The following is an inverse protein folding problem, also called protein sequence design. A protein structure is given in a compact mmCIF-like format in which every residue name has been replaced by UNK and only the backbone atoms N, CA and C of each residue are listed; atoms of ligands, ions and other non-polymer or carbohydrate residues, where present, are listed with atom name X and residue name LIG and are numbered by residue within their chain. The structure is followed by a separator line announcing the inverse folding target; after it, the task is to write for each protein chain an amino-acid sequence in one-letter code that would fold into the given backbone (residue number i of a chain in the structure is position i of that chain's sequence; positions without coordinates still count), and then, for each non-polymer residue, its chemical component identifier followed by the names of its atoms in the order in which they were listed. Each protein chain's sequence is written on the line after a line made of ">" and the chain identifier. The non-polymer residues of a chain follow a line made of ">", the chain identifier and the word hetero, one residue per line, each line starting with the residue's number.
data_IF_975139282017
#
_entry.id   IF_975139282017
#
_cell.length_a   1.000
_cell.length_b   1.000
_cell.length_c   1.000
_cell.angle_alpha   90.00
_cell.angle_beta   90.00
_cell.angle_gamma   90.00
#
_symmetry.space_group_name_H-M   'P 1'
#
loop_
_entity.id
_entity.type
_entity.pdbx_description
1 polymer ?
#
# COMPACT_ATOMS: atom_id res chain seq x y z
N UNK A 1 2.59 -14.55 6.26
CA UNK A 1 1.26 -15.42 6.90
C UNK A 1 0.68 -14.94 8.30
N UNK A 2 -0.43 -15.11 8.12
CA UNK A 2 -0.85 -14.88 9.94
C UNK A 2 -0.61 -15.98 10.75
N UNK A 3 0.14 -16.26 11.59
CA UNK A 3 -0.10 -17.50 12.74
C UNK A 3 -1.06 -17.08 13.82
N UNK A 4 -1.59 -16.47 13.98
CA UNK A 4 -2.96 -15.86 14.80
C UNK A 4 -4.11 -15.93 14.01
N UNK A 5 -4.59 -16.29 12.28
CA UNK A 5 -5.76 -16.27 11.97
C UNK A 5 -5.88 -17.47 12.20
N UNK A 6 -7.62 -17.68 12.66
CA UNK A 6 -8.21 -18.98 13.11
C UNK A 6 -8.44 -20.09 11.79
N UNK A 7 -8.20 -20.05 9.95
CA UNK A 7 -8.04 -20.49 9.34
C UNK A 7 -6.87 -20.72 9.02
N UNK A 8 -5.31 -20.91 9.90
CA UNK A 8 -4.39 -20.95 9.94
C UNK A 8 -4.39 -22.58 10.07
N UNK A 9 -4.19 -23.33 8.96
CA UNK A 9 -3.87 -24.93 8.52
C UNK A 9 -2.51 -25.61 8.66
N UNK A 10 -1.61 -24.17 8.15
CA UNK A 10 -0.57 -24.91 7.81
C UNK A 10 0.63 -25.45 8.92
N UNK A 11 1.57 -26.06 7.97
CA UNK A 11 2.01 -26.66 9.31
C UNK A 11 3.77 -26.09 8.42
N UNK A 12 4.42 -25.08 8.74
CA UNK A 12 5.46 -24.64 8.52
C UNK A 12 6.71 -24.74 9.31
N UNK A 13 7.84 -24.89 9.07
CA UNK A 13 8.77 -24.94 10.14
C UNK A 13 9.83 -23.46 9.92
N UNK A 14 10.11 -22.86 10.23
CA UNK A 14 10.77 -21.85 10.24
C UNK A 14 12.47 -21.97 10.38
N UNK A 15 12.89 -21.62 9.95
CA UNK A 15 14.56 -22.17 9.45
C UNK A 15 15.47 -20.65 10.16
N UNK A 16 14.72 -19.61 10.07
CA UNK A 16 15.64 -18.26 10.54
C UNK A 16 14.43 -17.10 10.92
N UNK A 17 15.51 -16.54 11.59
CA UNK A 17 14.91 -14.47 12.04
C UNK A 17 15.41 -13.98 10.88
N UNK A 18 14.30 -13.10 10.81
CA UNK A 18 14.76 -11.41 9.66
C UNK A 18 14.04 -10.38 10.57
N UNK A 19 14.51 -9.21 10.81
CA UNK A 19 13.93 -7.83 10.58
C UNK A 19 12.82 -7.64 9.84
N UNK A 20 11.80 -7.08 10.60
CA UNK A 20 10.39 -6.36 9.69
C UNK A 20 10.13 -5.30 9.76
N UNK A 21 10.55 -4.38 8.74
CA UNK A 21 10.29 -3.14 9.09
C UNK A 21 8.37 -2.69 8.42
N UNK A 22 8.01 -2.14 9.39
CA UNK A 22 6.37 -2.17 9.30
C UNK A 22 6.47 -0.45 9.36
N UNK A 23 5.44 0.02 9.44
CA UNK A 23 4.75 1.46 9.36
C UNK A 23 5.69 2.06 10.50
N UNK A 24 5.51 1.83 11.04
CA UNK A 24 5.85 2.79 12.81
C UNK A 24 6.67 1.93 13.69
N UNK A 25 7.46 1.34 13.28
CA UNK A 25 9.01 0.65 13.77
C UNK A 25 9.33 -0.69 12.92
N UNK A 26 10.50 -1.30 13.66
CA UNK A 26 10.82 -2.51 13.29
C UNK A 26 10.68 -4.19 14.59
N UNK A 27 10.58 -5.45 14.04
CA UNK A 27 10.36 -6.38 15.24
C UNK A 27 11.13 -7.41 14.18
N UNK A 28 11.68 -8.29 15.03
CA UNK A 28 12.50 -9.48 14.61
C UNK A 28 11.36 -10.61 14.10
N UNK A 29 10.82 -11.02 13.15
CA UNK A 29 9.90 -12.32 12.80
C UNK A 29 10.34 -13.49 12.48
N UNK A 30 9.77 -14.47 12.41
CA UNK A 30 10.21 -15.93 11.97
C UNK A 30 10.06 -16.07 10.50
N UNK A 31 10.95 -16.47 9.91
CA UNK A 31 11.10 -17.07 8.30
C UNK A 31 11.46 -18.40 8.25
N UNK A 32 10.85 -18.95 7.09
CA UNK A 32 10.70 -19.80 6.71
C UNK A 32 11.29 -20.07 4.80
N UNK A 33 12.07 -20.63 4.66
CA UNK A 33 12.58 -20.98 3.22
C UNK A 33 12.36 -21.44 2.38
N UNK A 34 12.18 -21.86 0.91
CA UNK A 34 11.98 -22.96 0.20
C UNK A 34 10.26 -23.81 0.31
N UNK A 35 9.09 -22.35 0.50
CA UNK A 35 7.96 -23.68 0.69
C UNK A 35 7.39 -23.08 -0.59
N UNK A 36 6.09 -23.58 -1.11
CA UNK A 36 5.17 -23.93 -1.87
C UNK A 36 4.13 -22.81 -1.61
N UNK A 37 3.62 -22.20 -2.76
CA UNK A 37 2.21 -21.93 -2.80
C UNK A 37 1.54 -22.32 -4.05
N UNK A 38 0.25 -22.23 -3.69
CA UNK A 38 -0.80 -22.62 -4.76
C UNK A 38 -1.50 -21.74 -4.25
N UNK A 39 -2.15 -20.84 -5.79
CA UNK A 39 -3.09 -20.06 -6.45
C UNK A 39 -4.02 -20.61 -7.36
N UNK A 40 -5.33 -20.75 -7.24
CA UNK A 40 -6.15 -21.67 -8.00
C UNK A 40 -4.88 -22.96 -9.26
N UNK A 41 -4.56 -22.65 -10.11
CA UNK A 41 -4.44 -23.83 -10.94
C UNK A 41 -2.32 -23.38 -11.13
N UNK A 42 -2.12 -22.25 -10.73
CA UNK A 42 -0.71 -22.09 -10.66
C UNK A 42 0.27 -22.81 -9.07
N UNK A 43 1.25 -23.03 -9.61
CA UNK A 43 1.95 -23.61 -8.67
C UNK A 43 3.62 -22.89 -8.44
N UNK A 44 3.69 -22.07 -6.99
CA UNK A 44 5.12 -21.49 -7.42
C UNK A 44 5.65 -21.58 -6.15
N UNK A 45 6.74 -22.80 -6.53
CA UNK A 45 8.33 -23.00 -5.35
C UNK A 45 8.64 -21.94 -4.97
N UNK A 46 10.29 -22.30 -4.60
CA UNK A 46 11.33 -21.54 -3.72
C UNK A 46 10.85 -20.09 -3.36
N UNK A 47 9.53 -19.65 -2.68
CA UNK A 47 9.29 -18.87 -1.97
C UNK A 47 9.77 -18.96 -0.27
N UNK A 48 9.73 -17.76 0.49
CA UNK A 48 9.96 -17.44 1.75
C UNK A 48 9.12 -17.10 2.14
N UNK A 49 8.81 -17.69 3.37
CA UNK A 49 7.68 -17.31 3.89
C UNK A 49 7.48 -16.42 5.41
N UNK A 50 7.40 -15.39 5.63
CA UNK A 50 7.67 -14.35 6.82
C UNK A 50 5.88 -14.39 7.59
N UNK A 51 6.72 -15.00 9.15
CA UNK A 51 5.39 -15.04 10.22
C UNK A 51 5.02 -13.48 10.38
N UNK A 52 4.26 -12.93 10.36
CA UNK A 52 3.71 -11.93 10.86
C UNK A 52 2.35 -12.13 11.51
N UNK A 53 2.60 -11.80 12.61
CA UNK A 53 1.62 -11.84 14.15
C UNK A 53 0.03 -10.54 13.83
N UNK A 54 -0.30 -10.46 13.02
CA UNK A 54 -1.94 -9.77 12.56
C UNK A 54 -2.86 -9.98 13.78
N UNK A 55 -3.70 -9.37 13.81
CA UNK A 55 -5.12 -9.85 14.69
C UNK A 55 -5.39 -10.71 14.31
N UNK A 56 -6.05 -11.64 14.89
CA UNK A 56 -6.41 -13.23 14.64
C UNK A 56 -7.78 -12.73 13.61
N UNK A 57 -8.45 -11.48 13.16
CA UNK A 57 -9.77 -11.52 12.53
C UNK A 57 -9.07 -10.44 11.06
N UNK A 58 -8.12 -10.54 10.97
CA UNK A 58 -7.53 -9.18 10.08
C UNK A 58 -7.24 -10.13 8.55
N UNK A 59 -6.07 -11.01 8.50
CA UNK A 59 -5.89 -11.17 7.55
C UNK A 59 -5.43 -12.69 7.39
N UNK A 60 -5.17 -13.88 7.03
CA UNK A 60 -4.41 -15.10 6.50
C UNK A 60 -3.42 -15.16 6.50
N UNK A 61 -2.82 -13.52 5.44
CA UNK A 61 -1.42 -13.67 4.70
C UNK A 61 -1.60 -12.61 3.86
N UNK A 62 -0.77 -11.69 3.05
CA UNK A 62 0.05 -11.09 2.24
C UNK A 62 0.73 -11.81 1.67
N UNK A 63 0.30 -11.31 0.19
CA UNK A 63 0.88 -11.81 -0.93
C UNK A 63 2.31 -11.01 -1.29
N UNK A 64 3.24 -11.70 -0.81
CA UNK A 64 4.16 -10.03 -1.01
C UNK A 64 5.28 -9.84 -2.73
N UNK A 65 5.91 -8.70 -2.77
CA UNK A 65 6.51 -8.71 -4.10
C UNK A 65 7.76 -9.52 -5.04
N UNK A 66 7.77 -10.34 -3.58
CA UNK A 66 8.63 -11.39 -4.57
C UNK A 66 7.88 -12.81 -5.04
N UNK A 67 6.46 -12.42 -5.41
CA UNK A 67 5.55 -13.49 -5.96
C UNK A 67 4.94 -12.40 -6.82
N UNK A 68 4.82 -11.15 -6.71
CA UNK A 68 4.23 -9.90 -7.38
C UNK A 68 5.19 -9.41 -8.57
N UNK A 69 6.26 -9.34 -8.61
CA UNK A 69 7.46 -9.31 -9.37
C UNK A 69 7.77 -10.16 -10.50
N UNK A 70 6.79 -11.47 -10.01
CA UNK A 70 7.08 -12.39 -11.42
C UNK A 70 6.81 -12.59 -12.57
N UNK A 71 5.56 -11.66 -12.37
CA UNK A 71 4.30 -12.02 -12.97
C UNK A 71 3.03 -10.66 -13.38
N UNK A 72 3.10 -10.25 -14.49
CA UNK A 72 1.87 -9.20 -14.39
C UNK A 72 0.93 -9.55 -13.87
N UNK A 73 0.28 -8.68 -13.08
CA UNK A 73 -0.89 -8.69 -12.27
C UNK A 73 -1.93 -7.49 -12.27
N UNK A 74 -3.54 -8.29 -12.40
CA UNK A 74 -4.52 -7.11 -12.48
C UNK A 74 -5.39 -7.71 -11.19
N UNK A 75 -4.93 -6.42 -10.87
CA UNK A 75 -6.59 -6.36 -9.37
C UNK A 75 -7.30 -5.59 -10.17
N UNK A 76 -8.59 -6.57 -10.25
CA UNK A 76 -10.13 -5.94 -11.02
C UNK A 76 -10.85 -5.96 -9.42
N UNK A 77 -11.10 -5.00 -9.18
CA UNK A 77 -12.23 -4.33 -7.95
C UNK A 77 -13.27 -4.28 -8.34
N UNK A 78 -13.93 -4.56 -9.82
CA UNK A 78 -14.79 -4.57 -9.93
C UNK A 78 -15.97 -6.14 -10.25
N UNK A 79 -14.99 -7.25 -10.64
CA UNK A 79 -15.19 -8.36 -10.23
C UNK A 79 -14.80 -9.12 -9.09
N UNK A 80 -13.85 -8.33 -8.34
CA UNK A 80 -13.41 -8.90 -7.41
C UNK A 80 -12.03 -9.98 -7.47
N UNK A 81 -11.28 -10.16 -8.86
CA UNK A 81 -10.56 -10.87 -9.18
C UNK A 81 -9.05 -10.64 -9.31
N UNK A 82 -8.57 -11.58 -9.41
CA UNK A 82 -7.17 -11.42 -9.36
C UNK A 82 -6.61 -11.58 -10.70
N UNK A 83 -6.11 -11.09 -11.85
CA UNK A 83 -5.29 -12.21 -13.38
C UNK A 83 -4.15 -12.00 -12.89
N UNK A 84 -3.38 -13.19 -13.22
CA UNK A 84 -2.02 -13.41 -13.40
C UNK A 84 -1.65 -14.00 -15.01
N UNK A 85 -0.68 -13.09 -15.42
CA UNK A 85 -0.67 -13.09 -16.74
C UNK A 85 0.72 -13.48 -17.32
N UNK A 86 0.70 -14.39 -18.10
CA UNK A 86 2.07 -14.92 -18.98
C UNK A 86 2.37 -14.03 -19.58
N UNK A 87 4.28 -13.82 -19.06
CA UNK A 87 5.02 -12.57 -18.99
C UNK A 87 4.86 -12.84 -21.08
N UNK A 88 5.36 -13.54 -21.68
CA UNK A 88 5.35 -13.69 -22.52
C UNK A 88 4.08 -13.29 -24.14
N UNK A 89 3.20 -14.09 -23.30
CA UNK A 89 1.52 -13.14 -23.42
C UNK A 89 0.92 -12.00 -23.18
N UNK A 90 1.66 -10.80 -22.40
CA UNK A 90 1.05 -9.52 -21.69
C UNK A 90 1.37 -9.00 -22.48
N UNK A 91 0.01 -8.15 -23.07
CA UNK A 91 0.16 -6.41 -23.61
C UNK A 91 -0.41 -5.61 -22.61
N UNK A 92 0.07 -4.49 -22.18
CA UNK A 92 -0.37 -3.18 -21.62
C UNK A 92 -1.79 -2.94 -21.90
N UNK A 93 -2.29 -2.81 -20.73
CA UNK A 93 -3.78 -2.20 -21.23
C UNK A 93 -3.91 -0.83 -21.97
N UNK A 94 -4.62 -0.29 -22.80
CA UNK A 94 -4.75 0.90 -23.04
C UNK A 94 -6.03 1.65 -22.28
N UNK A 95 -5.65 2.98 -22.46
CA UNK A 95 -6.47 3.83 -22.30
C UNK A 95 -6.71 4.08 -20.55
N UNK A 96 -5.88 3.52 -19.85
CA UNK A 96 -5.12 3.79 -19.00
C UNK A 96 -4.23 5.16 -18.16
N UNK A 97 -4.40 5.16 -17.21
CA UNK A 97 -3.12 6.06 -16.28
C UNK A 97 -2.37 5.12 -16.41
N UNK A 98 -1.40 5.21 -17.30
CA UNK A 98 0.57 4.68 -16.88
C UNK A 98 1.11 5.04 -16.13
N UNK A 99 1.65 5.17 -15.05
CA UNK A 99 2.42 5.57 -14.29
C UNK A 99 3.76 4.82 -14.27
N UNK A 100 5.44 5.20 -14.59
CA UNK A 100 6.16 4.88 -14.15
C UNK A 100 7.12 4.45 -12.39
N UNK A 101 7.10 3.60 -12.40
CA UNK A 101 7.40 3.05 -11.01
C UNK A 101 9.01 3.52 -10.58
N UNK A 102 9.08 4.09 -9.49
CA UNK A 102 10.48 3.83 -8.46
C UNK A 102 10.29 2.97 -7.72
N UNK A 103 11.89 2.91 -7.12
CA UNK A 103 11.79 1.57 -5.74
C UNK A 103 12.27 2.87 -5.16
N UNK A 104 12.16 2.43 -3.82
CA UNK A 104 12.88 2.68 -2.42
C UNK A 104 12.44 2.22 -1.31
N UNK A 105 13.71 1.28 -0.43
CA UNK A 105 13.58 0.40 0.79
C UNK A 105 12.82 -0.88 -0.22
N UNK A 106 13.28 -1.35 -1.32
CA UNK A 106 12.59 -2.48 -1.82
C UNK A 106 11.18 -2.16 -2.37
N UNK A 107 10.24 -1.29 -2.07
CA UNK A 107 8.59 -1.02 -2.52
C UNK A 107 8.51 -0.41 -3.73
N UNK A 108 7.60 -0.42 -4.73
CA UNK A 108 7.17 0.53 -5.43
C UNK A 108 6.47 2.14 -5.57
N UNK A 109 7.34 2.87 -5.85
CA UNK A 109 7.03 3.72 -5.92
C UNK A 109 6.19 4.85 -6.62
N UNK A 110 4.99 5.77 -6.79
CA UNK A 110 4.27 6.00 -7.53
C UNK A 110 4.69 7.78 -7.53
N UNK A 111 5.00 8.45 -8.71
CA UNK A 111 4.67 9.87 -8.35
C UNK A 111 2.98 10.59 -8.46
N UNK A 112 2.83 11.17 -7.56
CA UNK A 112 1.37 11.80 -7.77
C UNK A 112 1.80 13.27 -7.03
N UNK A 113 0.79 14.44 -7.33
CA UNK A 113 0.25 15.58 -6.77
C UNK A 113 -0.39 16.13 -6.04
N UNK A 114 -0.07 16.41 -4.47
CA UNK A 114 -0.82 16.79 -3.80
C UNK A 114 -0.51 18.27 -3.67
N UNK A 115 -2.48 19.19 -3.48
CA UNK A 115 -2.66 20.34 -3.28
C UNK A 115 -2.98 20.47 -1.63
N UNK A 116 -2.24 21.14 -1.09
CA UNK A 116 -2.78 21.38 0.46
C UNK A 116 -2.10 22.67 1.24
N UNK A 117 -3.62 23.37 1.48
CA UNK A 117 -3.36 25.13 1.90
C UNK A 117 -3.15 25.90 0.70
N UNK A 118 -3.46 26.06 -0.82
CA UNK A 118 -3.13 26.30 -1.98
C UNK A 118 -1.47 26.15 -2.52
N UNK A 119 -0.65 25.61 -1.38
CA UNK A 119 0.45 24.80 -1.94
C UNK A 119 0.71 23.16 -2.34
N UNK A 120 1.43 23.31 -3.73
CA UNK A 120 1.46 22.40 -4.23
C UNK A 120 2.86 21.60 -4.01
N UNK A 121 2.77 20.09 -4.00
CA UNK A 121 3.50 19.34 -3.71
C UNK A 121 3.38 18.34 -4.86
N UNK A 122 5.03 17.79 -5.19
CA UNK A 122 5.32 16.89 -5.85
C UNK A 122 5.97 15.42 -5.27
N UNK A 123 5.24 14.30 -5.21
CA UNK A 123 5.26 13.37 -4.03
C UNK A 123 5.75 12.00 -4.81
N UNK A 124 6.56 11.24 -4.06
CA UNK A 124 6.49 9.97 -4.45
C UNK A 124 5.92 9.04 -3.40
N UNK A 125 5.35 8.11 -3.68
CA UNK A 125 4.24 7.89 -2.79
C UNK A 125 4.21 6.10 -2.58
N UNK A 126 4.36 5.44 -1.63
CA UNK A 126 4.09 3.95 -1.68
C UNK A 126 2.90 3.25 -2.20
N UNK A 127 2.80 2.55 -3.05
CA UNK A 127 1.43 1.57 -3.45
C UNK A 127 1.18 0.40 -2.25
N UNK A 128 0.12 1.13 -1.52
CA UNK A 128 0.13 -0.44 -0.30
C UNK A 128 -1.57 -0.45 -0.25
N UNK A 129 -1.74 -1.66 -0.94
CA UNK A 129 -3.22 -2.10 -1.48
C UNK A 129 -3.68 -3.11 0.17
N UNK A 130 -2.85 -3.23 0.93
CA UNK A 130 -2.79 -3.93 2.59
C UNK A 130 -3.25 -2.43 3.48
N UNK A 131 -3.21 -1.46 3.13
CA UNK A 131 -3.36 -0.57 4.27
C UNK A 131 -4.37 0.15 3.84
N UNK A 132 -5.59 0.23 4.64
CA UNK A 132 -6.74 0.55 4.70
C UNK A 132 -7.27 2.51 4.69
N UNK A 133 -6.10 2.78 4.84
CA UNK A 133 -6.12 4.76 4.60
C UNK A 133 -5.84 4.54 3.16
N UNK A 134 -6.26 6.36 3.13
CA UNK A 134 -6.27 6.79 1.66
C UNK A 134 -5.07 7.41 0.93
N UNK A 135 -4.37 8.50 2.04
CA UNK A 135 -3.14 8.85 1.68
C UNK A 135 -2.46 9.38 3.03
N UNK A 136 -1.48 8.91 3.14
CA UNK A 136 -0.77 9.29 4.59
C UNK A 136 0.35 9.71 3.68
N UNK A 137 0.99 11.64 4.59
CA UNK A 137 2.02 11.84 4.72
C UNK A 137 3.15 11.30 5.66
N UNK A 138 4.58 11.13 4.95
CA UNK A 138 5.41 10.61 5.53
C UNK A 138 6.12 11.90 6.91
N UNK A 139 6.30 11.37 8.06
CA UNK A 139 6.94 12.54 8.93
C UNK A 139 7.76 13.59 8.90
N UNK A 140 9.35 12.87 8.03
CA UNK A 140 10.24 13.62 7.43
C UNK A 140 9.12 14.93 6.49
N UNK A 141 8.90 14.23 5.10
CA UNK A 141 8.04 15.38 4.39
C UNK A 141 7.01 16.12 5.31
N UNK A 142 6.20 16.02 5.68
CA UNK A 142 5.34 16.64 6.93
C UNK A 142 6.01 17.87 7.49
N UNK A 143 7.05 17.25 8.22
CA UNK A 143 8.06 18.14 9.07
C UNK A 143 8.90 19.52 8.05
N UNK A 144 9.03 18.77 7.26
CA UNK A 144 9.94 19.48 5.81
C UNK A 144 9.24 20.75 5.22
N UNK A 145 8.04 20.45 4.91
CA UNK A 145 7.33 21.25 4.60
C UNK A 145 6.39 22.43 5.51
N UNK A 146 6.28 21.99 6.67
CA UNK A 146 6.09 23.07 7.99
C UNK A 146 4.43 22.52 7.96
N UNK A 147 4.20 21.55 7.64
CA UNK A 147 2.81 21.18 7.23
C UNK A 147 1.85 21.11 8.75
N UNK A 148 2.65 20.76 9.81
CA UNK A 148 1.94 20.49 10.63
C UNK A 148 1.75 21.88 11.58
N UNK A 149 0.17 22.33 12.16
CA UNK A 149 -0.79 23.31 12.38
C UNK A 149 -1.02 24.04 11.63
N UNK A 150 -0.78 23.66 10.34
CA UNK A 150 -1.47 24.64 8.84
C UNK A 150 -3.15 24.79 8.68
N UNK A 151 -3.66 23.26 9.18
CA UNK A 151 -4.81 23.26 9.17
C UNK A 151 -5.50 22.52 10.44
N UNK A 152 -6.54 22.55 10.88
CA UNK A 152 -6.96 21.72 12.01
C UNK A 152 -7.40 19.92 12.18
N UNK A 153 -7.04 19.11 12.43
CA UNK A 153 -7.38 17.89 12.05
C UNK A 153 -8.59 17.67 12.54
N UNK A 154 -9.24 16.56 11.66
CA UNK A 154 -10.43 16.31 12.03
C UNK A 154 -10.79 15.28 12.76
N UNK A 155 -10.13 14.41 12.57
CA UNK A 155 -9.62 13.09 14.07
C UNK A 155 -8.18 13.23 13.97
N UNK A 156 -7.96 12.27 15.19
CA UNK A 156 -6.80 11.67 15.06
C UNK A 156 -6.81 10.23 15.32
N UNK A 157 -6.16 9.54 14.01
CA UNK A 157 -5.98 8.56 13.96
C UNK A 157 -4.88 7.39 15.08
N UNK A 158 -5.07 6.00 15.37
CA UNK A 158 -3.95 5.29 15.61
C UNK A 158 -3.72 4.62 14.79
N UNK A 159 -2.65 4.09 14.42
CA UNK A 159 -2.31 2.59 13.25
C UNK A 159 -1.31 2.10 13.98
N UNK A 160 -1.55 0.91 13.46
CA UNK A 160 -0.90 -0.61 14.49
C UNK A 160 -0.21 -0.98 12.91
N UNK A 161 1.02 -1.33 12.37
CA UNK A 161 1.50 -2.08 11.29
C UNK A 161 2.35 -3.93 11.57
N UNK A 162 2.75 -3.84 10.56
CA UNK A 162 3.09 -5.29 10.78
C UNK A 162 4.30 -5.71 11.80
N UNK A 163 4.77 -4.32 12.29
CA UNK A 163 5.72 -4.33 13.85
C UNK A 163 5.53 -4.59 14.67
N UNK A 164 3.76 -4.73 14.93
CA UNK A 164 2.89 -4.79 15.85
C UNK A 164 3.19 -3.49 16.92
N UNK A 165 3.88 -1.82 16.66
CA UNK A 165 3.94 -1.05 17.24
C UNK A 165 2.68 0.31 16.63
N UNK A 166 2.22 1.30 17.33
CA UNK A 166 1.09 1.59 17.26
C UNK A 166 1.70 3.29 16.89
N UNK A 167 1.45 4.09 16.20
CA UNK A 167 1.78 5.43 15.54
C UNK A 167 0.58 6.00 15.70
N UNK A 168 0.77 7.24 15.60
CA UNK A 168 -0.47 8.87 15.59
C UNK A 168 -0.64 9.31 14.16
N UNK A 169 -1.14 9.59 13.82
CA UNK A 169 -1.56 10.21 12.30
C UNK A 169 -2.86 11.29 12.76
N UNK A 170 -2.45 12.98 12.23
CA UNK A 170 -3.42 13.91 12.42
C UNK A 170 -3.99 13.70 10.95
N UNK A 171 -5.36 13.47 11.06
CA UNK A 171 -6.20 13.16 9.65
C UNK A 171 -6.78 14.46 9.57
N UNK A 172 -6.78 15.12 7.80
CA UNK A 172 -6.88 15.93 7.36
C UNK A 172 -7.24 16.22 5.96
N UNK A 173 -7.98 17.13 5.86
CA UNK A 173 -8.33 17.12 4.06
C UNK A 173 -7.09 17.77 3.00
N UNK A 174 -7.11 16.88 2.21
CA UNK A 174 -6.52 17.41 0.84
C UNK A 174 -7.01 18.58 -0.01
N UNK A 175 -6.55 19.56 -0.29
CA UNK A 175 -7.17 20.57 -1.53
C UNK A 175 -7.25 19.39 -3.31
N UNK A 176 -6.42 19.13 -3.39
CA UNK A 176 -6.55 18.17 -4.79
C UNK A 176 -5.15 16.69 -4.06
N UNK A 177 -5.67 15.98 -4.84
CA UNK A 177 -4.90 14.84 -5.58
C UNK A 177 -5.13 14.93 -6.69
N UNK A 178 -3.74 14.93 -7.30
CA UNK A 178 -3.57 14.24 -8.69
C UNK A 178 -2.74 12.89 -9.12
N UNK A 179 -3.14 12.26 -9.60
CA UNK A 179 -2.70 11.51 -10.53
C UNK A 179 -2.85 11.11 -11.49
N UNK A 180 -1.64 11.40 -12.44
CA UNK A 180 -1.85 11.40 -13.72
C UNK A 180 -2.46 12.39 -14.57
N UNK A 181 -3.36 12.42 -14.98
CA UNK A 181 -4.22 13.02 -15.79
C UNK A 181 -5.74 13.19 -15.02
N UNK A 182 -6.10 12.36 -13.78
CA UNK A 182 -7.07 12.43 -12.88
C UNK A 182 -6.80 13.44 -11.53
N UNK A 183 -7.69 14.32 -11.52
CA UNK A 183 -8.04 15.45 -10.28
C UNK A 183 -8.71 15.09 -9.21
N UNK A 184 -8.78 14.73 -7.67
CA UNK A 184 -9.76 14.07 -7.10
C UNK A 184 -9.55 15.29 -6.02
N UNK A 185 -10.92 15.71 -5.40
CA UNK A 185 -11.06 16.99 -4.43
C UNK A 185 -11.38 16.70 -2.79
N UNK A 186 -11.05 17.57 -2.28
CA UNK A 186 -11.48 17.36 -1.06
C UNK A 186 -11.12 15.49 0.01
N UNK A 187 -9.96 15.39 -0.66
CA UNK A 187 -9.36 14.03 -0.33
C UNK A 187 -8.85 13.89 1.10
N UNK A 188 -9.65 12.94 2.42
CA UNK A 188 -9.22 12.83 3.59
C UNK A 188 -7.94 12.20 3.42
N UNK A 189 -6.88 12.43 4.13
CA UNK A 189 -5.39 12.23 4.43
C UNK A 189 -4.91 12.57 5.44
N UNK A 190 -3.57 12.11 5.95
CA UNK A 190 -3.03 12.25 7.00
C UNK A 190 -1.85 12.73 6.78
N UNK A 191 -1.44 13.76 8.20
CA UNK A 191 -0.20 13.62 8.25
C UNK A 191 0.27 12.76 9.67
N UNK A 192 1.18 12.35 8.93
CA UNK A 192 2.18 11.56 10.09
C UNK A 192 3.17 11.97 11.19
N UNK A 193 2.71 11.37 12.64
CA UNK A 193 4.25 12.20 13.48
C UNK A 193 4.44 10.77 14.27
N UNK A 194 4.36 9.62 13.66
CA UNK A 194 5.86 8.35 13.26
C UNK A 194 6.68 9.01 13.37
N UNK A 195 7.62 8.71 14.42
CA UNK A 195 9.09 8.55 14.53
C UNK A 195 10.10 7.99 14.08
N UNK A 196 9.43 6.47 13.61
CA UNK A 196 10.41 5.05 13.37
C UNK A 196 9.20 4.48 11.79
N UNK A 197 10.31 3.56 11.43
CA UNK A 197 9.41 2.83 10.58
C UNK A 197 9.69 3.10 9.09
N UNK A 198 8.86 2.75 8.06
CA UNK A 198 8.34 3.37 7.07
C UNK A 198 7.88 4.74 7.04
N UNK A 199 7.20 5.24 7.80
CA UNK A 199 6.36 6.68 7.76
C UNK A 199 7.49 7.40 8.44
N UNK A 200 7.99 6.89 8.79
CA UNK A 200 9.51 8.02 9.31
C UNK A 200 10.81 8.15 8.50
N UNK A 201 10.85 7.26 7.41
CA UNK A 201 11.56 7.92 6.12
C UNK A 201 10.97 8.61 5.23
N UNK A 202 12.68 9.16 5.13
CA UNK A 202 12.78 10.08 4.04
C UNK A 202 12.75 9.29 2.58
N UNK A 203 13.30 8.44 2.29
CA UNK A 203 13.13 7.51 0.64
C UNK A 203 11.96 7.68 0.45
N UNK A 204 11.19 7.59 0.66
CA UNK A 204 9.81 8.02 0.30
C UNK A 204 8.80 9.23 0.99
N UNK A 205 7.72 9.66 0.40
CA UNK A 205 7.02 11.18 1.34
C UNK A 205 5.95 11.03 1.78
N UNK A 206 5.27 9.75 1.18
CA UNK A 206 4.10 8.71 1.81
C UNK A 206 3.47 7.40 1.45
N UNK A 207 2.17 7.26 1.80
CA UNK A 207 2.04 5.40 1.13
C UNK A 207 0.64 6.11 0.66
N UNK A 208 0.20 5.36 -0.45
CA UNK A 208 -1.32 5.52 -1.14
C UNK A 208 -1.93 3.85 -0.95
N UNK A 209 -2.94 4.39 0.16
CA UNK A 209 -4.05 2.91 0.96
C UNK A 209 -4.46 2.54 -0.01
N UNK A 210 -5.25 1.39 0.25
CA UNK A 210 -5.85 0.95 -0.29
C UNK A 210 -7.46 1.39 -0.81
N UNK A 211 -7.69 1.93 0.79
CA UNK A 211 -8.87 3.23 0.25
C UNK A 211 -9.01 4.27 -0.83
N UNK A 212 -7.70 4.44 -1.35
CA UNK A 212 -7.66 5.29 -2.81
C UNK A 212 -7.18 4.02 -3.66
N UNK A 213 -6.86 3.81 -3.96
CA UNK A 213 -6.09 2.39 -4.86
C UNK A 213 -7.66 1.96 -5.79
N UNK A 214 -8.32 1.37 -4.25
CA UNK A 214 -9.52 0.16 -4.86
C UNK A 214 -10.25 1.28 -5.99
N UNK A 215 -10.16 2.25 -6.15
CA UNK A 215 -11.23 3.22 -6.83
C UNK A 215 -10.43 3.01 -8.76
N UNK A 216 -9.52 1.95 -8.41
CA UNK A 216 -8.82 1.37 -9.91
C UNK A 216 -9.12 0.17 -9.96
N UNK A 217 -9.09 -0.48 -11.49
CA UNK A 217 -8.26 -2.12 -11.67
C UNK A 217 -6.97 -1.30 -11.82
N UNK A 218 -6.16 -2.28 -10.85
CA UNK A 218 -4.94 -2.08 -10.83
C UNK A 218 -3.96 -2.86 -11.53
N UNK A 219 -3.14 -2.81 -12.91
CA UNK A 219 -2.46 -3.61 -13.57
C UNK A 219 -0.84 -3.37 -13.21
N UNK A 220 -0.25 -4.66 -12.32
CA UNK A 220 1.37 -4.11 -11.91
C UNK A 220 2.14 -5.12 -13.10
N UNK A 221 3.24 -4.19 -14.17
CA UNK A 221 4.29 -5.08 -14.23
C UNK A 221 5.14 -4.16 -13.75
N UNK A 222 5.73 -5.12 -12.43
CA UNK A 222 7.21 -4.27 -11.92
C UNK A 222 8.31 -4.54 -12.38
N UNK A 223 8.43 -5.63 -13.36
CA UNK A 223 9.28 -6.10 -14.24
C UNK A 223 9.25 -4.66 -15.35
N UNK A 224 8.52 -4.40 -15.96
CA UNK A 224 9.00 -3.28 -16.99
C UNK A 224 8.62 -1.81 -16.09
N UNK A 225 8.71 -1.60 -15.09
CA UNK A 225 8.58 -0.72 -14.45
C UNK A 225 7.35 0.51 -14.32
N UNK A 226 5.86 -0.52 -14.89
CA UNK A 226 4.94 0.36 -14.76
C UNK A 226 3.53 0.12 -13.96
N UNK A 227 3.08 0.92 -13.96
CA UNK A 227 1.75 0.89 -13.28
C UNK A 227 0.60 0.98 -14.12
N UNK A 228 -0.95 0.26 -14.53
CA UNK A 228 -1.48 0.94 -14.76
C UNK A 228 -3.25 1.04 -14.48
N UNK A 229 -3.27 2.04 -14.32
CA UNK A 229 -5.01 2.45 -13.64
C UNK A 229 -5.99 2.77 -14.06
N UNK A 230 -6.85 1.79 -14.07
CA UNK A 230 -8.23 2.02 -15.01
C UNK A 230 -9.17 2.36 -14.17
N UNK A 231 -10.06 3.45 -14.10
CA UNK A 231 -11.13 3.89 -13.22
C UNK A 231 -12.09 2.88 -13.35
N UNK A 232 -12.66 2.83 -12.07
CA UNK A 232 -13.83 1.58 -11.98
C UNK A 232 -15.20 1.97 -11.16
N UNK A 233 -15.64 1.23 -10.83
CA UNK A 233 -17.22 1.91 -10.58
C UNK A 233 -17.47 2.19 -9.26
N UNK A 234 -16.38 1.94 -8.14
CA UNK A 234 -15.61 2.48 -6.77
C UNK A 234 -15.19 4.38 -7.22
N UNK A 235 -14.86 4.82 -8.60
CA UNK A 235 -14.19 6.08 -8.91
C UNK A 235 -15.34 7.38 -7.80
N UNK A 236 -16.24 7.69 -8.23
CA UNK A 236 -17.10 8.33 -7.14
C UNK A 236 -17.59 8.23 -5.64
N UNK A 237 -17.18 6.88 -5.65
CA UNK A 237 -17.80 6.69 -3.51
C UNK A 237 -16.98 7.13 -3.24
N UNK A 238 -17.68 7.78 -1.86
CA UNK A 238 -17.28 8.55 -0.59
C UNK A 238 -16.08 7.79 0.30
N UNK A 239 -14.93 8.66 0.49
CA UNK A 239 -13.61 7.44 0.93
C UNK A 239 -14.31 7.12 2.50
N UNK A 240 -14.76 7.53 3.21
CA UNK A 240 -15.44 6.99 4.72
C UNK A 240 -16.68 7.78 4.60
N UNK A 241 -17.46 6.62 4.76
CA UNK A 241 -19.62 6.66 5.11
C UNK A 241 -19.56 7.76 6.37
N UNK A 242 -19.19 7.78 7.67
CA UNK A 242 -19.23 8.94 8.32
C UNK A 242 -18.63 10.10 7.97
N UNK A 243 -17.98 10.62 6.79
CA UNK A 243 -18.05 12.51 6.08
C UNK A 243 -19.36 12.30 5.33
N UNK A 244 -20.29 11.90 5.48
CA UNK A 244 -21.39 11.74 4.79
C UNK A 244 -22.67 12.73 5.73
N UNK A 245 -22.76 12.38 6.97
CA UNK A 245 -23.16 12.79 7.70
C UNK A 245 -23.30 14.30 8.29
#
# INVERSE_FOLDING_TARGET
>A
MNPNSPRSTYSIQFDSQVTNNGATGTNLIQASSDNELQLGNMQIKGLRFLSIPYPPNFWDGVIGLSFISQYPLKLDYDTKTLYVYERSSFIPPKNTIALKIEYALGVPLIPIQVKVNNRIFNMKVEIDTGSDRVLDMNTPFVRQNDLLGTQSPFAISRITSSDSNAGELQNVFFDEVRLGNMNFYKIPGAFSTVTEGVQASQEMDGVLGNNFLQRFNITLDLQNGYIYLEPNNLIYKPFYHFLIE
#
